data_IF_185442535284
#
_entry.id   IF_185442535284
#
_cell.length_a   1.000
_cell.length_b   1.000
_cell.length_c   1.000
_cell.angle_alpha   90.00
_cell.angle_beta   90.00
_cell.angle_gamma   90.00
#
_symmetry.space_group_name_H-M   'P 1'
#
loop_
_entity.id
_entity.type
_entity.pdbx_description
1 polymer ?
#
# COMPACT_ATOMS: atom_id res chain seq x y z
N UNK A 1 -23.20 -14.19 13.52
CA UNK A 1 -23.32 -12.51 12.91
C UNK A 1 -22.24 -12.09 12.79
N UNK A 2 -21.63 -11.76 11.24
CA UNK A 2 -20.25 -11.07 10.79
C UNK A 2 -20.42 -9.86 10.47
N UNK A 3 -20.55 -9.14 11.26
CA UNK A 3 -20.45 -7.54 10.96
C UNK A 3 -19.29 -7.49 10.22
N UNK A 4 -20.01 -7.60 8.24
CA UNK A 4 -18.50 -6.86 7.34
C UNK A 4 -18.70 -5.61 7.84
N UNK A 5 -17.38 -5.27 8.42
CA UNK A 5 -17.25 -3.85 8.16
C UNK A 5 -16.93 -3.44 7.14
N UNK A 6 -17.99 -3.24 6.40
CA UNK A 6 -18.06 -2.08 5.11
C UNK A 6 -16.74 -0.81 5.67
N UNK A 7 -15.93 -1.17 4.97
CA UNK A 7 -14.68 -0.21 4.89
C UNK A 7 -15.60 1.17 4.28
N UNK A 8 -15.84 2.00 5.29
CA UNK A 8 -16.86 3.39 4.68
C UNK A 8 -16.22 4.64 4.43
N UNK A 9 -14.64 4.28 4.02
CA UNK A 9 -13.72 5.42 3.77
C UNK A 9 -14.43 6.18 2.34
N UNK A 10 -13.75 7.39 2.62
CA UNK A 10 -14.21 7.94 0.94
C UNK A 10 -12.87 8.46 0.48
N UNK A 11 -13.09 8.95 -0.37
CA UNK A 11 -11.93 9.83 -1.46
C UNK A 11 -12.46 11.21 -1.32
N UNK A 12 -11.81 12.14 -1.22
CA UNK A 12 -12.01 13.25 -1.20
C UNK A 12 -11.73 13.99 -2.76
N UNK A 13 -12.14 15.45 -2.91
CA UNK A 13 -11.97 15.60 -4.83
C UNK A 13 -10.88 15.95 -5.16
N UNK A 14 -9.78 15.81 -4.33
CA UNK A 14 -8.14 16.24 -4.27
C UNK A 14 -7.67 14.47 -4.21
N UNK A 15 -8.29 13.72 -3.85
CA UNK A 15 -7.77 12.18 -3.81
C UNK A 15 -8.18 11.89 -5.07
N UNK A 16 -9.28 11.92 -5.69
CA UNK A 16 -9.89 11.69 -6.67
C UNK A 16 -8.88 12.48 -8.21
N UNK A 17 -8.75 13.45 -8.25
CA UNK A 17 -7.69 14.33 -8.70
C UNK A 17 -6.07 13.82 -8.62
N UNK A 18 -6.30 13.35 -7.54
CA UNK A 18 -4.16 12.73 -7.23
C UNK A 18 -4.30 11.16 -8.29
N UNK A 19 -5.82 10.74 -8.05
CA UNK A 19 -5.87 8.95 -8.23
C UNK A 19 -5.69 9.12 -9.85
N UNK A 20 -6.35 9.99 -11.01
CA UNK A 20 -6.35 11.15 -12.20
C UNK A 20 -4.90 10.88 -12.97
N UNK A 21 -4.00 11.81 -12.40
CA UNK A 21 -2.44 12.08 -12.38
C UNK A 21 -2.14 10.91 -12.75
N UNK A 22 -1.91 10.11 -11.37
CA UNK A 22 -1.22 8.71 -11.15
C UNK A 22 -1.96 7.91 -12.35
N UNK A 23 -3.22 7.73 -12.57
CA UNK A 23 -3.52 6.86 -13.91
C UNK A 23 -3.39 7.31 -15.00
N UNK A 24 -2.89 8.15 -15.69
CA UNK A 24 -3.03 9.03 -16.78
C UNK A 24 -1.15 9.17 -16.88
N UNK A 25 -0.01 9.26 -15.52
CA UNK A 25 0.99 9.05 -15.25
C UNK A 25 1.76 10.31 -15.59
N UNK A 26 0.52 10.97 -15.46
CA UNK A 26 1.24 12.98 -15.14
C UNK A 26 1.35 13.09 -13.80
N UNK A 27 1.29 12.43 -12.80
CA UNK A 27 1.82 12.84 -11.71
C UNK A 27 2.85 13.00 -11.33
N UNK A 28 4.03 14.00 -10.59
CA UNK A 28 5.47 14.09 -11.17
C UNK A 28 6.07 12.97 -9.92
N UNK A 29 7.12 12.87 -10.81
CA UNK A 29 7.43 11.56 -10.13
C UNK A 29 8.41 12.27 -9.06
N UNK A 30 9.15 13.49 -9.16
CA UNK A 30 9.93 14.26 -8.10
C UNK A 30 8.63 14.10 -6.42
N UNK A 31 7.59 13.84 -6.81
CA UNK A 31 6.84 14.23 -5.94
C UNK A 31 6.09 12.68 -5.21
N UNK A 32 6.35 12.01 -5.92
CA UNK A 32 6.20 10.34 -5.83
C UNK A 32 7.17 9.91 -4.53
N UNK A 33 6.58 10.36 -3.38
CA UNK A 33 7.17 9.80 -2.03
C UNK A 33 6.38 8.69 -1.60
N UNK A 34 6.59 8.75 -0.27
CA UNK A 34 5.97 7.79 0.80
C UNK A 34 4.84 8.00 1.13
N UNK A 35 4.55 9.59 0.84
CA UNK A 35 3.51 9.59 1.68
C UNK A 35 2.18 9.24 0.49
N UNK A 36 2.82 9.99 -0.97
CA UNK A 36 2.22 9.23 -2.21
C UNK A 36 2.01 8.37 -2.25
N UNK A 37 2.92 7.51 -2.03
CA UNK A 37 2.73 6.06 -2.05
C UNK A 37 1.26 5.36 -1.02
N UNK A 38 1.13 6.09 0.07
CA UNK A 38 -0.01 5.81 1.18
C UNK A 38 -1.04 6.27 0.49
N UNK A 39 -0.87 7.38 -0.11
CA UNK A 39 -2.23 7.81 -0.64
C UNK A 39 -2.77 7.09 -1.71
N UNK A 40 -2.78 6.58 -2.85
CA UNK A 40 -1.86 5.54 -3.62
C UNK A 40 -2.72 4.27 -3.40
N UNK A 41 -2.49 4.19 -2.15
CA UNK A 41 -2.75 2.50 -1.56
C UNK A 41 -4.28 2.66 -1.04
N UNK A 42 -4.62 3.79 -0.24
CA UNK A 42 -6.06 4.99 0.71
C UNK A 42 -6.74 4.45 -0.69
N UNK A 43 -6.82 5.45 -1.56
CA UNK A 43 -7.73 5.82 -2.88
C UNK A 43 -7.83 4.13 -3.71
N UNK A 44 -7.02 3.61 -4.07
CA UNK A 44 -7.27 1.97 -4.57
C UNK A 44 -7.92 1.14 -3.80
N UNK A 45 -7.93 0.92 -2.22
CA UNK A 45 -8.56 0.03 -1.48
C UNK A 45 -10.12 0.79 -1.37
N UNK A 46 -10.55 2.25 -1.42
CA UNK A 46 -11.96 2.67 -1.27
C UNK A 46 -12.56 1.78 -2.41
N UNK A 47 -11.92 1.58 -3.87
CA UNK A 47 -13.64 1.12 -4.66
C UNK A 47 -12.95 -0.25 -4.96
N UNK A 48 -11.44 -1.03 -4.87
CA UNK A 48 -11.29 -2.27 -4.93
C UNK A 48 -11.29 -3.54 -3.78
N UNK A 49 -11.14 -4.66 -4.18
CA UNK A 49 -10.98 -5.60 -2.81
C UNK A 49 -9.04 -5.67 -2.91
N UNK A 50 -8.16 -6.44 -2.25
CA UNK A 50 -7.04 -6.12 -2.09
C UNK A 50 -6.30 -6.79 -3.28
N UNK A 51 -6.54 -7.70 -4.30
CA UNK A 51 -6.06 -8.41 -5.07
C UNK A 51 -6.28 -6.93 -6.22
N UNK A 52 -7.40 -6.60 -6.44
CA UNK A 52 -7.49 -5.89 -7.50
C UNK A 52 -6.58 -4.27 -7.47
N UNK A 53 -6.84 -4.07 -5.90
CA UNK A 53 -5.95 -2.88 -5.30
C UNK A 53 -4.51 -3.22 -5.32
N UNK A 54 -4.11 -3.85 -5.07
CA UNK A 54 -2.72 -4.76 -5.30
C UNK A 54 -2.21 -4.71 -6.78
N UNK A 55 -2.42 -5.16 -7.77
CA UNK A 55 -2.24 -5.18 -9.68
C UNK A 55 -2.69 -3.98 -10.12
N UNK A 56 -3.47 -3.26 -9.84
CA UNK A 56 -3.59 -1.56 -9.43
C UNK A 56 -2.24 -0.78 -9.55
N UNK A 57 -1.88 -0.85 -7.87
CA UNK A 57 -0.55 -0.02 -7.11
C UNK A 57 0.33 -0.45 -8.13
N UNK A 58 0.35 -1.84 -8.95
CA UNK A 58 1.75 -2.44 -9.54
C UNK A 58 1.81 -1.94 -10.65
N UNK A 59 0.43 -1.36 -11.47
CA UNK A 59 0.34 -0.86 -12.90
C UNK A 59 0.74 0.33 -12.89
N UNK A 60 -0.22 1.12 -12.07
CA UNK A 60 0.53 2.60 -11.84
C UNK A 60 1.62 2.72 -11.64
N UNK A 61 2.21 2.73 -10.80
CA UNK A 61 4.03 2.99 -10.54
C UNK A 61 4.30 2.37 -11.36
N UNK A 62 4.32 1.59 -11.95
CA UNK A 62 5.17 0.43 -13.57
C UNK A 62 5.19 1.51 -14.20
N UNK A 63 3.97 2.14 -14.80
CA UNK A 63 3.57 3.27 -16.14
C UNK A 63 3.95 4.33 -15.46
N UNK A 64 4.21 5.11 -14.34
CA UNK A 64 4.60 6.22 -14.05
C UNK A 64 6.22 6.35 -13.59
N UNK A 65 7.31 5.12 -13.97
CA UNK A 65 8.40 5.14 -14.19
C UNK A 65 8.60 4.77 -15.56
N UNK A 66 8.11 3.97 -16.22
CA UNK A 66 8.19 3.83 -17.93
C UNK A 66 7.88 5.41 -18.58
N UNK A 67 6.86 6.08 -17.87
CA UNK A 67 6.88 7.29 -18.64
C UNK A 67 7.97 8.29 -18.29
N UNK A 68 8.33 8.14 -17.23
CA UNK A 68 9.89 8.94 -16.73
C UNK A 68 10.86 8.54 -16.86
N UNK A 69 11.33 7.28 -17.55
CA UNK A 69 12.07 6.44 -18.24
C UNK A 69 13.30 6.27 -17.33
N UNK A 70 12.37 5.48 -15.88
CA UNK A 70 13.57 5.47 -14.53
C UNK A 70 13.41 3.72 -15.30
N UNK A 71 14.53 3.38 -14.69
CA UNK A 71 14.76 1.58 -14.22
C UNK A 71 13.22 1.41 -14.21
N UNK A 72 12.99 0.23 -14.58
CA UNK A 72 11.78 -0.74 -14.07
C UNK A 72 12.29 -1.23 -12.54
N UNK A 73 13.32 -1.51 -11.98
CA UNK A 73 14.11 -1.92 -11.21
C UNK A 73 13.56 -1.12 -9.99
N UNK A 74 13.43 0.01 -9.90
CA UNK A 74 13.09 0.85 -8.98
C UNK A 74 11.87 0.82 -8.41
N UNK A 75 10.68 0.29 -9.10
CA UNK A 75 9.74 -0.85 -8.12
C UNK A 75 9.71 -1.65 -7.50
N UNK A 76 9.28 -1.82 -6.51
CA UNK A 76 9.68 -2.62 -5.29
C UNK A 76 8.49 -3.31 -4.64
N UNK A 77 8.21 -5.00 -4.90
CA UNK A 77 7.00 -5.17 -5.01
C UNK A 77 6.63 -5.61 -3.20
N UNK A 78 7.65 -5.95 -2.48
CA UNK A 78 6.88 -6.57 -1.26
C UNK A 78 7.03 -5.36 -0.78
N UNK A 79 7.75 -3.75 -0.44
CA UNK A 79 7.14 -3.12 0.03
C UNK A 79 5.84 -2.65 -0.22
N UNK A 80 5.73 -2.51 -1.50
CA UNK A 80 4.32 -2.01 -2.24
C UNK A 80 2.79 -2.78 -1.64
N UNK A 81 3.10 -3.95 -1.43
CA UNK A 81 2.14 -5.00 -0.72
C UNK A 81 2.03 -4.56 0.95
N UNK A 82 3.22 -4.76 1.27
CA UNK A 82 3.69 -4.83 2.46
C UNK A 82 2.62 -3.30 3.22
N UNK A 83 2.65 -2.28 2.10
CA UNK A 83 1.99 -0.50 2.54
C UNK A 83 0.80 -0.70 2.67
N UNK A 84 0.10 -1.09 1.33
CA UNK A 84 -1.05 -1.49 1.31
C UNK A 84 -1.82 -1.94 2.13
N UNK A 85 -1.23 -3.38 2.79
CA UNK A 85 -1.88 -4.20 3.55
C UNK A 85 -1.72 -3.95 4.70
N UNK A 86 -0.84 -2.63 4.89
CA UNK A 86 -1.16 -1.98 6.48
C UNK A 86 -2.09 -0.62 6.14
N UNK A 87 -2.36 0.10 5.37
CA UNK A 87 -2.98 0.91 4.82
C UNK A 87 -4.67 0.24 4.99
N UNK A 88 -4.98 -1.09 4.52
CA UNK A 88 -6.23 -2.03 4.76
C UNK A 88 -6.56 -2.01 6.26
N UNK A 89 -5.43 -2.58 6.88
CA UNK A 89 -5.42 -2.65 8.49
C UNK A 89 -5.96 -1.95 8.75
N UNK A 90 -5.33 -0.66 8.76
CA UNK A 90 -5.91 0.99 9.64
C UNK A 90 -7.19 1.47 8.98
N UNK A 91 -7.60 0.78 7.58
CA UNK A 91 -9.38 1.45 7.67
C UNK A 91 -10.29 0.22 7.97
N UNK A 92 -9.68 -0.91 8.39
CA UNK A 92 -10.59 -1.58 8.99
C UNK A 92 -11.18 -1.85 10.61
N UNK A 93 -9.52 -1.16 11.33
CA UNK A 93 -9.43 -1.34 12.47
C UNK A 93 -10.02 0.56 13.25
N UNK A 94 -10.58 1.19 12.19
CA UNK A 94 -10.42 2.63 13.19
C UNK A 94 -11.93 3.65 12.46
N UNK A 95 -12.60 4.15 12.59
CA UNK A 95 -13.84 4.93 12.34
C UNK A 95 -12.97 5.12 10.83
N UNK A 96 -14.06 5.36 10.09
CA UNK A 96 -13.95 6.00 8.72
C UNK A 96 -13.61 7.40 8.36
N UNK A 97 -12.75 7.36 7.65
CA UNK A 97 -12.45 9.26 7.06
C UNK A 97 -13.04 9.60 5.69
N UNK A 98 -13.40 10.21 5.30
CA UNK A 98 -13.73 11.05 4.40
C UNK A 98 -12.62 11.82 3.29
N UNK A 99 -11.55 11.23 3.53
CA UNK A 99 -9.87 11.74 2.95
C UNK A 99 -8.95 11.15 3.24
N UNK A 100 -7.91 10.95 2.36
CA UNK A 100 -6.58 10.72 2.59
C UNK A 100 -5.77 11.17 3.80
N UNK A 101 -6.05 12.84 3.47
CA UNK A 101 -5.76 13.57 4.86
C UNK A 101 -6.30 13.84 6.31
N UNK A 102 -7.65 13.01 6.25
CA UNK A 102 -8.29 12.79 7.48
C UNK A 102 -7.42 11.16 8.12
N UNK A 103 -7.44 10.71 6.54
CA UNK A 103 -6.82 9.02 7.34
C UNK A 103 -5.39 9.19 7.67
N UNK A 104 -4.12 9.93 7.13
CA UNK A 104 -3.00 10.27 7.80
C UNK A 104 -2.98 10.97 9.24
N UNK A 105 -4.02 12.08 9.42
CA UNK A 105 -4.37 12.31 10.87
C UNK A 105 -4.33 12.06 11.88
N UNK A 106 -5.04 10.74 11.48
CA UNK A 106 -5.78 9.65 12.54
C UNK A 106 -4.33 8.52 12.28
N UNK A 107 -3.61 8.37 11.86
CA UNK A 107 -2.91 7.31 11.70
C UNK A 107 -1.68 7.88 11.34
N UNK A 108 -0.86 9.30 12.13
CA UNK A 108 0.56 9.77 11.47
C UNK A 108 1.65 8.92 11.84
N UNK A 109 1.55 7.91 12.73
CA UNK A 109 2.62 6.67 12.33
C UNK A 109 3.22 6.00 10.87
N UNK A 110 1.96 5.99 10.26
CA UNK A 110 2.10 5.39 8.59
C UNK A 110 3.32 6.44 7.71
N UNK A 111 3.14 7.78 8.32
CA UNK A 111 4.23 8.70 7.77
C UNK A 111 6.10 8.32 7.93
N UNK A 112 6.11 7.96 9.01
CA UNK A 112 7.49 6.93 8.93
C UNK A 112 7.80 5.62 8.29
N UNK A 113 8.22 6.13 7.20
CA UNK A 113 8.14 4.85 6.39
C UNK A 113 8.93 3.71 7.39
N UNK A 114 9.79 3.76 7.77
CA UNK A 114 10.88 2.97 9.20
C UNK A 114 9.81 1.98 9.64
N UNK A 115 8.73 1.82 9.83
CA UNK A 115 7.20 1.28 10.48
C UNK A 115 7.51 0.01 9.92
N UNK A 116 7.93 -0.29 8.91
CA UNK A 116 7.74 -1.69 8.18
C UNK A 116 9.12 -2.43 8.60
N UNK A 117 10.00 -1.47 9.02
CA UNK A 117 11.34 -2.61 9.69
C UNK A 117 11.15 -3.39 10.88
N UNK A 118 9.83 -3.21 11.53
CA UNK A 118 9.65 -3.84 12.67
C UNK A 118 8.75 -5.35 12.12
N UNK A 119 8.61 -5.37 10.79
CA UNK A 119 7.73 -6.66 10.30
C UNK A 119 9.40 -7.14 9.64
N UNK A 120 9.91 -6.79 9.16
CA UNK A 120 11.13 -7.07 7.77
C UNK A 120 12.30 -6.55 8.54
N UNK A 121 13.62 -7.82 8.47
CA UNK A 121 14.55 -7.23 8.40
C UNK A 121 15.14 -6.81 7.06
N UNK A 122 16.54 -6.09 7.03
CA UNK A 122 17.14 -5.56 5.93
C UNK A 122 17.45 -6.30 5.37
N UNK A 123 17.86 -7.56 5.50
CA UNK A 123 18.35 -8.74 4.54
C UNK A 123 17.31 -9.00 3.87
N UNK A 124 15.94 -9.31 4.16
CA UNK A 124 14.78 -9.34 3.33
C UNK A 124 13.87 -8.70 2.52
N UNK A 125 14.02 -7.49 2.85
CA UNK A 125 13.72 -5.75 2.37
C UNK A 125 14.56 -5.91 1.02
N UNK A 126 15.91 -5.61 1.06
CA UNK A 126 16.81 -5.55 0.15
C UNK A 126 17.50 -6.25 -0.54
N UNK A 127 16.59 -7.99 -0.56
CA UNK A 127 16.88 -8.74 -1.29
C UNK A 127 16.69 -8.50 -2.73
N UNK A 128 16.96 -9.13 -3.79
CA UNK A 128 16.66 -8.91 -5.19
C UNK A 128 15.17 -9.52 -5.50
N UNK A 129 14.89 -10.57 -4.33
CA UNK A 129 13.84 -11.58 -4.96
C UNK A 129 12.47 -10.68 -4.22
N UNK A 130 12.99 -9.73 -2.92
CA UNK A 130 11.77 -9.25 -2.42
C UNK A 130 11.66 -7.64 -3.32
N UNK A 131 12.11 -7.72 -4.24
CA UNK A 131 11.99 -6.64 -5.56
C UNK A 131 10.74 -7.15 -5.88
N UNK A 132 10.98 -8.03 -7.04
CA UNK A 132 10.49 -8.68 -8.14
C UNK A 132 8.83 -9.55 -7.34
N UNK A 133 9.62 -10.05 -6.18
CA UNK A 133 8.21 -11.05 -5.40
C UNK A 133 7.59 -10.54 -3.98
N UNK A 134 6.22 -10.45 -3.57
CA UNK A 134 6.00 -10.48 -2.48
C UNK A 134 6.78 -11.24 -1.10
N UNK A 135 7.26 -11.13 -0.45
CA UNK A 135 7.70 -11.80 0.78
C UNK A 135 7.10 -11.56 1.91
N UNK A 136 6.59 -12.50 2.72
CA UNK A 136 6.03 -12.36 4.35
C UNK A 136 7.04 -12.08 5.03
N UNK A 137 6.79 -10.58 6.29
CA UNK A 137 7.99 -10.97 6.98
C UNK A 137 8.14 -11.68 7.57
N UNK A 138 9.47 -11.46 7.88
CA UNK A 138 10.88 -11.97 8.84
C UNK A 138 10.62 -11.91 10.30
N UNK A 139 10.55 -10.42 10.90
CA UNK A 139 10.34 -10.32 12.20
C UNK A 139 9.69 -10.34 13.13
N UNK A 140 8.11 -9.57 12.93
CA UNK A 140 6.78 -9.80 13.37
C UNK A 140 6.18 -9.94 12.35
N UNK A 141 4.96 -10.66 12.48
CA UNK A 141 4.04 -10.86 11.60
C UNK A 141 3.04 -9.54 11.48
N UNK A 142 2.37 -9.17 10.49
CA UNK A 142 1.25 -8.01 10.46
C UNK A 142 0.26 -8.53 11.20
N UNK A 143 -0.51 -7.80 11.79
CA UNK A 143 -1.46 -8.49 12.67
C UNK A 143 -3.03 -8.71 12.09
N UNK A 144 -2.97 -8.79 10.31
CA UNK A 144 -3.95 -9.37 9.73
C UNK A 144 -3.59 -10.73 9.42
N UNK A 145 -2.12 -10.90 9.75
CA UNK A 145 -1.94 -12.91 9.19
C UNK A 145 -2.08 -13.76 10.45
N UNK A 146 -3.11 -14.06 10.70
CA UNK A 146 -3.86 -15.12 11.96
C UNK A 146 -3.07 -16.37 11.73
N UNK A 147 -2.75 -17.21 12.53
CA UNK A 147 -2.16 -18.09 13.22
C UNK A 147 -2.45 -19.07 11.97
N UNK A 148 -3.62 -18.86 11.90
CA UNK A 148 -4.38 -20.67 10.78
C UNK A 148 -4.19 -20.11 9.56
N UNK A 149 -3.84 -19.30 8.72
CA UNK A 149 -3.66 -18.91 7.59
C UNK A 149 -2.34 -19.40 7.12
N UNK A 150 -1.26 -20.33 8.23
CA UNK A 150 -0.35 -20.89 7.65
C UNK A 150 -0.87 -22.75 7.64
N UNK A 151 -1.82 -22.80 6.48
CA UNK A 151 -2.49 -24.25 5.96
C UNK A 151 -1.63 -24.85 5.61
N UNK A 152 -0.72 -26.03 5.79
CA UNK A 152 0.05 -27.23 5.32
C UNK A 152 0.37 -26.51 3.84
N UNK A 153 2.13 -25.96 3.35
CA UNK A 153 2.72 -26.38 1.89
C UNK A 153 3.21 -28.01 2.31
N UNK A 154 2.93 -29.17 2.86
CA UNK A 154 3.64 -30.22 2.70
C UNK A 154 3.12 -31.49 1.07
#
# INVERSE_FOLDING_TARGET
>A
MTVKHQISNRASLNDQHFQVLMESGQYPLSEFDHEAHLRLAYVCLISRDVVMALDYCRDVINRLLRLNKVDPHKYHETITCAWLMTVRQRMSDSPSTDSFASFIRQHPELTDNRLIRRHYSDSRLFSPLAREHFLLPDKQPFGWVSPSSLGSAV
#
